data_IF_001250208710
#
_entry.id   IF_001250208710
#
_cell.length_a   1.000
_cell.length_b   1.000
_cell.length_c   1.000
_cell.angle_alpha   90.00
_cell.angle_beta   90.00
_cell.angle_gamma   90.00
#
_symmetry.space_group_name_H-M   'P 1'
#
loop_
_entity.id
_entity.type
_entity.pdbx_description
1 polymer ?
#
# COMPACT_ATOMS: atom_id res chain seq x y z
N UNK A 1 36.85 6.30 -15.92
CA UNK A 1 36.40 5.86 -14.60
C UNK A 1 35.58 7.49 -13.83
N UNK A 2 34.37 7.65 -13.80
CA UNK A 2 33.99 9.04 -12.79
C UNK A 2 32.75 8.13 -12.21
N UNK A 3 33.19 7.66 -10.54
CA UNK A 3 32.29 7.34 -9.78
C UNK A 3 31.08 8.56 -9.51
N UNK A 4 29.59 8.42 -10.17
CA UNK A 4 28.97 9.76 -9.66
C UNK A 4 27.91 8.75 -8.63
N UNK A 5 28.09 9.24 -7.47
CA UNK A 5 26.90 8.71 -6.20
C UNK A 5 25.27 8.93 -7.16
N UNK A 6 24.59 7.89 -7.04
CA UNK A 6 23.45 7.24 -7.36
C UNK A 6 22.65 7.17 -5.79
N UNK A 7 23.44 7.31 -4.36
CA UNK A 7 23.19 6.94 -3.55
C UNK A 7 21.94 8.04 -2.83
N UNK A 8 21.80 8.91 -3.12
CA UNK A 8 21.75 10.54 -2.83
C UNK A 8 20.05 10.92 -2.17
N UNK A 9 19.51 9.99 -3.47
CA UNK A 9 17.93 10.20 -3.92
C UNK A 9 16.88 9.31 -3.09
N UNK A 10 17.39 8.57 -1.67
CA UNK A 10 16.59 8.04 -1.25
C UNK A 10 16.51 9.19 0.38
N UNK A 11 16.51 10.15 -0.06
CA UNK A 11 16.18 11.20 0.88
C UNK A 11 15.02 10.93 1.78
N UNK A 12 15.94 10.82 3.12
CA UNK A 12 14.78 10.11 4.33
C UNK A 12 13.80 10.30 4.28
N UNK A 13 12.26 10.07 3.89
CA UNK A 13 11.09 10.10 4.23
C UNK A 13 10.63 10.37 5.94
N UNK A 14 10.91 11.54 6.17
CA UNK A 14 10.51 11.70 7.42
C UNK A 14 9.28 11.59 7.55
N UNK A 15 9.05 10.70 8.15
CA UNK A 15 7.72 9.91 8.65
C UNK A 15 6.51 11.00 8.66
N UNK A 16 6.05 11.30 8.07
CA UNK A 16 4.64 12.63 7.94
C UNK A 16 3.45 11.93 8.32
N UNK A 17 3.33 12.04 10.02
CA UNK A 17 1.59 11.58 10.67
C UNK A 17 0.44 11.57 9.03
N UNK A 18 0.19 10.76 8.01
CA UNK A 18 -0.78 10.47 7.75
C UNK A 18 -2.09 10.57 8.60
N UNK A 19 -3.09 10.52 8.04
CA UNK A 19 -4.38 10.37 8.91
C UNK A 19 -5.05 9.39 8.05
N UNK A 20 -5.19 8.04 9.08
CA UNK A 20 -5.45 6.95 8.67
C UNK A 20 -6.22 6.57 7.62
N UNK A 21 -7.59 7.83 7.23
CA UNK A 21 -8.70 7.53 6.64
C UNK A 21 -8.20 8.57 5.40
N UNK A 22 -7.04 9.07 5.06
CA UNK A 22 -6.75 9.54 3.81
C UNK A 22 -5.54 8.44 2.93
N UNK A 23 -5.27 7.55 4.07
CA UNK A 23 -4.17 6.35 3.99
C UNK A 23 -5.40 5.32 2.91
N UNK A 24 -6.36 5.05 3.95
CA UNK A 24 -7.33 4.21 3.68
C UNK A 24 -8.20 4.65 2.35
N UNK A 25 -8.19 6.08 1.66
CA UNK A 25 -9.11 6.02 0.76
C UNK A 25 -7.93 5.64 -0.41
N UNK A 26 -6.68 6.44 -0.42
CA UNK A 26 -5.49 6.02 -1.41
C UNK A 26 -4.97 4.46 -2.11
N UNK A 27 -4.98 3.68 -0.94
CA UNK A 27 -5.57 2.50 -1.08
C UNK A 27 -6.09 2.03 -1.38
N UNK A 28 -7.71 1.92 -1.15
CA UNK A 28 -9.06 1.55 -2.12
C UNK A 28 -9.01 2.12 -4.03
N UNK A 29 -8.17 3.82 -3.75
CA UNK A 29 -8.25 4.15 -5.20
C UNK A 29 -7.22 3.30 -6.02
N UNK A 30 -6.02 2.98 -5.43
CA UNK A 30 -5.03 2.66 -5.98
C UNK A 30 -5.33 0.64 -6.51
N UNK A 31 -5.90 0.34 -5.41
CA UNK A 31 -6.00 -1.18 -5.92
C UNK A 31 -7.34 -1.14 -6.82
N UNK A 32 -8.20 -0.54 -7.10
CA UNK A 32 -8.85 -0.32 -8.04
C UNK A 32 -8.27 -0.12 -9.38
N UNK A 33 -7.59 0.91 -9.61
CA UNK A 33 -6.75 1.19 -11.00
C UNK A 33 -5.85 0.32 -11.18
N UNK A 34 -5.05 -0.66 -10.16
CA UNK A 34 -4.34 -2.13 -10.81
C UNK A 34 -5.19 -3.25 -11.20
N UNK A 35 -6.58 -3.24 -10.84
CA UNK A 35 -7.45 -3.90 -11.23
C UNK A 35 -7.90 -4.04 -12.71
N UNK A 36 -8.39 -2.44 -12.46
CA UNK A 36 -8.54 -2.45 -14.32
C UNK A 36 -7.57 -2.19 -15.08
N UNK A 37 -6.56 -2.27 -14.63
CA UNK A 37 -4.99 -2.54 -15.61
C UNK A 37 -5.04 -3.93 -16.21
N UNK A 38 -5.62 -4.37 -15.13
CA UNK A 38 -5.68 -6.17 -15.02
C UNK A 38 -7.07 -7.00 -16.02
N UNK A 39 -7.76 -5.43 -16.14
CA UNK A 39 -9.13 -6.25 -16.74
C UNK A 39 -10.27 -6.90 -15.70
N UNK A 40 -9.89 -6.55 -14.72
CA UNK A 40 -10.97 -7.10 -13.29
C UNK A 40 -11.52 -5.85 -12.63
N UNK A 41 -12.47 -5.85 -12.16
CA UNK A 41 -13.14 -5.14 -11.38
C UNK A 41 -12.95 -5.29 -9.71
N UNK A 42 -12.66 -4.58 -8.97
CA UNK A 42 -13.14 -4.81 -7.32
C UNK A 42 -14.62 -4.20 -6.98
N UNK A 43 -15.34 -5.16 -6.57
CA UNK A 43 -16.51 -4.75 -6.14
C UNK A 43 -16.30 -3.56 -4.97
N UNK A 44 -17.81 -2.74 -4.67
CA UNK A 44 -17.84 -1.18 -3.98
C UNK A 44 -18.09 -2.11 -2.68
N UNK A 45 -18.38 -2.93 -2.60
CA UNK A 45 -18.57 -4.06 -1.18
C UNK A 45 -17.62 -5.00 -1.16
N UNK A 46 -16.55 -5.14 -1.93
CA UNK A 46 -15.34 -6.38 -1.61
C UNK A 46 -15.33 -5.89 0.03
N UNK A 47 -15.48 -7.39 0.53
CA UNK A 47 -15.06 -8.18 1.88
C UNK A 47 -13.76 -8.61 1.79
N UNK A 48 -13.13 -8.07 2.35
CA UNK A 48 -11.77 -9.42 2.69
C UNK A 48 -12.38 -10.11 3.38
N UNK A 49 -11.79 -11.56 2.26
CA UNK A 49 -11.78 -12.94 3.14
C UNK A 49 -11.48 -13.37 4.58
N UNK A 50 -12.63 -14.15 5.16
CA UNK A 50 -11.68 -14.53 6.89
C UNK A 50 -10.04 -14.97 7.11
N UNK A 51 -9.63 -15.42 5.86
CA UNK A 51 -8.37 -16.01 5.56
C UNK A 51 -7.30 -14.94 5.41
N UNK A 52 -7.82 -14.27 4.94
CA UNK A 52 -6.86 -12.97 5.10
C UNK A 52 -7.01 -11.63 5.88
N UNK A 53 -7.85 -11.40 6.29
CA UNK A 53 -8.25 -11.21 8.32
C UNK A 53 -7.29 -11.62 8.89
N UNK A 54 -7.35 -13.02 9.14
CA UNK A 54 -6.71 -13.64 9.97
C UNK A 54 -5.18 -13.31 9.77
N UNK A 55 -4.22 -13.60 8.62
CA UNK A 55 -3.52 -13.39 8.20
C UNK A 55 -2.59 -12.08 8.47
N UNK A 56 -3.69 -10.88 8.13
CA UNK A 56 -2.99 -9.30 8.75
C UNK A 56 -3.24 -9.15 10.08
N UNK A 57 -4.25 -9.90 10.90
CA UNK A 57 -4.38 -9.61 12.54
C UNK A 57 -3.09 -10.25 13.20
N UNK A 58 -2.64 -11.92 12.23
CA UNK A 58 -1.11 -12.11 12.68
C UNK A 58 0.25 -11.49 12.60
N UNK A 59 -0.09 -10.83 10.79
CA UNK A 59 1.24 -9.73 10.84
C UNK A 59 1.44 -8.52 11.48
N UNK A 60 0.05 -8.28 12.42
CA UNK A 60 0.25 -6.94 13.12
C UNK A 60 0.93 -7.45 14.70
N UNK A 61 0.47 -8.80 14.99
CA UNK A 61 1.36 -9.29 15.82
C UNK A 61 3.17 -9.44 16.09
N UNK A 62 3.93 -9.22 14.52
CA UNK A 62 5.02 -8.94 14.52
C UNK A 62 5.98 -8.06 14.23
N UNK A 63 5.26 -6.87 14.43
CA UNK A 63 5.75 -5.40 14.16
C UNK A 63 5.31 -4.49 15.26
#
# INVERSE_FOLDING_TARGET
MNTGSHAEEVGVMAVRAVKKGALQRAVVRSTKASAELEGRTVPAEFVRSERVERFLAERRKRT
#
